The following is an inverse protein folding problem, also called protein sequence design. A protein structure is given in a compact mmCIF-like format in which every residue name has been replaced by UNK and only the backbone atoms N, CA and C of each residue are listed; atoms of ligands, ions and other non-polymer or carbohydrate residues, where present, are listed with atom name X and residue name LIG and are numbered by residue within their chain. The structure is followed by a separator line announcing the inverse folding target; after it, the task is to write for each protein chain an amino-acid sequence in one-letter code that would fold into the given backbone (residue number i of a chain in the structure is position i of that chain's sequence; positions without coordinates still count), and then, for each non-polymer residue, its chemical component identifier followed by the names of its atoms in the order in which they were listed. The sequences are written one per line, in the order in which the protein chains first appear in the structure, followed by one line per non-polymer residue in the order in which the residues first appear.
data_IF_805869887877
#
_entry.id   IF_805869887877
#
_cell.length_a   1.000
_cell.length_b   1.000
_cell.length_c   1.000
_cell.angle_alpha   90.00
_cell.angle_beta   90.00
_cell.angle_gamma   90.00
#
_symmetry.space_group_name_H-M   'P 1'
#
loop_
_entity.id
_entity.type
_entity.pdbx_description
1 polymer ?
#
# COMPACT_ATOMS: atom_id res chain seq x y z
N UNK A 1 26.58 -10.97 -10.47
CA UNK A 1 25.32 -10.19 -9.88
C UNK A 1 25.87 -8.68 -9.21
N UNK A 2 25.68 -7.88 -10.34
CA UNK A 2 26.10 -6.41 -10.24
C UNK A 2 25.13 -6.02 -8.68
N UNK A 3 26.17 -5.09 -8.30
CA UNK A 3 25.90 -4.43 -6.92
C UNK A 3 25.08 -3.30 -7.51
N UNK A 4 23.61 -4.06 -7.33
CA UNK A 4 22.61 -2.85 -7.34
C UNK A 4 22.43 -1.75 -6.65
N UNK A 5 23.09 -0.69 -6.79
CA UNK A 5 23.66 0.37 -5.96
C UNK A 5 21.71 1.08 -5.71
N UNK A 6 21.76 0.92 -4.15
CA UNK A 6 20.13 1.82 -3.93
C UNK A 6 20.07 3.58 -4.60
N UNK A 7 19.11 3.73 -5.03
CA UNK A 7 18.69 4.96 -6.01
C UNK A 7 18.35 6.04 -5.00
N UNK A 8 16.91 5.16 -4.45
CA UNK A 8 16.06 5.61 -3.45
C UNK A 8 15.13 4.73 -2.94
N UNK A 9 14.98 4.91 -1.57
CA UNK A 9 14.18 4.19 -1.09
C UNK A 9 12.58 5.45 -0.50
N UNK A 10 12.03 5.27 -0.64
CA UNK A 10 10.38 5.88 -0.33
C UNK A 10 9.76 5.07 0.65
N UNK A 11 10.15 5.80 1.95
CA UNK A 11 9.79 5.48 3.39
C UNK A 11 8.33 5.91 3.61
N UNK A 12 8.09 6.92 3.00
CA UNK A 12 6.91 7.88 3.44
C UNK A 12 5.89 6.68 2.55
N UNK A 13 5.57 6.38 1.42
CA UNK A 13 5.04 5.29 0.91
C UNK A 13 4.73 4.54 1.59
N UNK A 14 6.04 3.13 1.92
CA UNK A 14 6.17 2.21 2.60
C UNK A 14 5.48 2.37 3.81
N UNK A 15 5.49 3.65 4.74
CA UNK A 15 4.74 3.71 5.78
C UNK A 15 3.11 4.07 5.78
N UNK A 16 2.90 4.93 4.57
CA UNK A 16 1.63 4.77 4.40
C UNK A 16 0.93 3.70 3.85
N UNK A 17 1.35 2.50 3.29
CA UNK A 17 1.35 1.18 2.89
C UNK A 17 0.90 0.16 3.94
N UNK A 18 2.18 0.58 4.89
CA UNK A 18 1.83 -0.18 6.29
C UNK A 18 0.57 0.08 7.20
N UNK A 19 0.44 1.54 7.35
CA UNK A 19 -0.60 1.82 7.87
C UNK A 19 -2.13 1.27 7.25
N UNK A 20 -1.80 1.26 6.05
CA UNK A 20 -3.28 0.91 5.23
C UNK A 20 -3.77 -0.67 5.72
N UNK A 21 -2.10 -1.35 5.93
CA UNK A 21 -2.64 -2.99 6.24
C UNK A 21 -2.93 -2.77 8.08
N UNK A 22 -2.72 -2.09 8.67
CA UNK A 22 -2.82 -2.27 9.97
C UNK A 22 -4.00 -1.49 10.57
N UNK A 23 -4.86 -0.86 9.16
CA UNK A 23 -6.31 -0.69 9.35
C UNK A 23 -6.93 -1.98 9.51
N UNK A 24 -6.65 -2.85 9.25
CA UNK A 24 -7.67 -4.26 9.24
C UNK A 24 -7.44 -4.47 11.15
N UNK A 25 -6.49 -4.81 11.63
CA UNK A 25 -6.88 -4.86 13.31
C UNK A 25 -7.31 -3.99 13.82
N UNK A 26 -7.37 -2.68 13.61
CA UNK A 26 -8.06 -1.55 14.14
C UNK A 26 -9.49 -1.51 13.46
N UNK A 27 -9.96 -2.15 12.63
CA UNK A 27 -11.60 -2.46 12.33
C UNK A 27 -11.54 -3.83 12.89
N UNK A 28 -10.69 -4.58 13.50
CA UNK A 28 -11.14 -6.19 14.04
C UNK A 28 -11.43 -5.24 15.52
N UNK A 29 -10.57 -4.50 16.46
CA UNK A 29 -11.05 -4.25 17.46
C UNK A 29 -12.06 -3.31 17.43
N UNK A 30 -12.42 -2.32 16.84
CA UNK A 30 -14.00 -1.39 16.71
C UNK A 30 -14.70 -3.00 16.77
N UNK A 31 -14.94 -3.91 16.02
CA UNK A 31 -15.98 -4.70 16.24
C UNK A 31 -15.82 -5.32 17.05
N UNK A 32 -14.92 -6.06 18.02
CA UNK A 32 -14.66 -6.14 19.08
C UNK A 32 -15.81 -5.48 20.67
N UNK A 33 -14.92 -3.67 20.39
CA UNK A 33 -15.53 -2.75 21.04
C UNK A 33 -17.22 -2.84 21.20
N UNK A 34 -17.66 -3.09 19.70
CA UNK A 34 -19.35 -2.98 19.64
C UNK A 34 -19.99 -4.42 20.14
N UNK A 35 -18.90 -5.30 19.79
CA UNK A 35 -19.60 -6.95 20.64
C UNK A 35 -19.66 -6.60 22.30
N UNK A 36 -18.56 -6.15 22.87
CA UNK A 36 -19.01 -6.01 24.40
C UNK A 36 -19.79 -4.78 24.36
N UNK A 37 -20.40 -4.04 23.25
CA UNK A 37 -21.06 -2.80 23.90
C UNK A 37 -22.77 -3.64 23.73
N UNK A 38 -22.61 -4.25 22.79
CA UNK A 38 -24.12 -5.49 22.65
C UNK A 38 -24.38 -6.55 23.50
N UNK A 39 -23.03 -6.59 24.37
CA UNK A 39 -23.10 -7.61 25.21
C UNK A 39 -22.84 -9.17 24.54
N UNK A 40 -22.43 -8.85 23.54
CA UNK A 40 -21.86 -10.15 22.60
C UNK A 40 -20.68 -10.55 24.10
N UNK A 41 -20.35 -12.19 23.69
CA UNK A 41 -19.57 -12.35 24.31
C UNK A 41 -17.46 -11.87 24.40
N UNK A 42 -17.35 -10.98 25.70
CA UNK A 42 -16.24 -10.27 25.06
C UNK A 42 -14.73 -11.11 24.82
N UNK A 43 -14.76 -12.41 25.56
CA UNK A 43 -13.35 -13.50 25.01
C UNK A 43 -13.42 -13.82 23.86
N UNK A 44 -13.58 -13.14 22.92
CA UNK A 44 -13.33 -13.41 21.45
C UNK A 44 -11.89 -12.28 21.39
N UNK A 45 -11.26 -13.09 20.60
CA UNK A 45 -9.97 -12.72 19.89
C UNK A 45 -10.04 -12.39 18.16
N UNK A 46 -8.93 -11.40 18.63
CA UNK A 46 -8.76 -11.05 16.61
C UNK A 46 -8.63 -11.89 15.68
N UNK A 47 -8.23 -12.92 16.02
CA UNK A 47 -8.62 -14.35 15.16
C UNK A 47 -9.45 -14.81 15.03
N UNK A 48 -10.34 -14.88 16.08
CA UNK A 48 -11.60 -15.62 15.59
C UNK A 48 -12.98 -14.65 14.56
N UNK A 49 -12.52 -13.18 15.03
CA UNK A 49 -13.06 -12.54 13.94
C UNK A 49 -12.35 -12.06 12.21
N UNK A 50 -11.12 -12.77 12.17
CA UNK A 50 -10.48 -12.32 10.83
C UNK A 50 -11.11 -12.85 9.61
N UNK A 51 -12.34 -13.63 9.72
CA UNK A 51 -13.28 -14.13 8.64
C UNK A 51 -14.21 -12.85 7.66
N UNK A 52 -14.30 -11.74 9.29
CA UNK A 52 -14.86 -10.64 8.51
C UNK A 52 -16.31 -11.21 8.63
N UNK A 53 -16.83 -12.23 9.30
CA UNK A 53 -18.52 -12.96 9.37
C UNK A 53 -18.74 -12.03 10.32
N UNK A 54 -19.02 -10.71 10.92
CA UNK A 54 -19.47 -10.43 12.38
C UNK A 54 -20.83 -10.39 12.37
N UNK A 55 -21.53 -9.95 11.64
CA UNK A 55 -22.80 -9.54 11.72
C UNK A 55 -23.34 -11.34 12.16
N UNK A 56 -22.97 -12.44 11.12
CA UNK A 56 -23.32 -13.97 11.72
C UNK A 56 -22.98 -14.52 13.25
N UNK A 57 -21.52 -13.87 13.39
CA UNK A 57 -21.14 -14.15 14.61
C UNK A 57 -21.92 -13.70 15.84
N UNK A 58 -22.31 -12.12 15.55
CA UNK A 58 -23.16 -11.59 16.45
C UNK A 58 -25.00 -11.96 16.23
N UNK A 59 -25.52 -12.97 15.11
CA UNK A 59 -26.65 -12.94 15.04
C UNK A 59 -26.49 -14.88 15.97
N UNK A 60 -25.45 -15.40 15.78
CA UNK A 60 -25.45 -16.92 16.36
C UNK A 60 -25.33 -16.62 17.97
N UNK A 61 -24.67 -15.41 18.52
CA UNK A 61 -24.58 -15.33 19.95
C UNK A 61 -26.32 -15.30 20.73
N UNK A 62 -26.55 -14.03 20.00
CA UNK A 62 -27.85 -13.83 20.36
C UNK A 62 -28.94 -14.66 20.26
N UNK A 63 -29.09 -15.22 19.18
CA UNK A 63 -29.81 -16.47 19.14
C UNK A 63 -29.73 -17.43 19.99
N UNK A 64 -28.64 -17.82 20.45
CA UNK A 64 -28.23 -18.72 21.22
C UNK A 64 -28.72 -18.53 22.97
N UNK A 65 -28.43 -17.06 22.87
CA UNK A 65 -28.78 -16.61 24.18
C UNK A 65 -30.75 -16.30 24.39
N UNK A 66 -31.10 -15.69 23.69
CA UNK A 66 -32.56 -16.14 23.31
C UNK A 66 -32.88 -17.29 23.59
N UNK A 67 -32.52 -18.54 22.68
CA UNK A 67 -32.96 -19.80 23.07
C UNK A 67 -32.73 -20.42 24.18
N UNK A 68 -31.86 -19.90 24.83
CA UNK A 68 -31.58 -20.06 26.23
C UNK A 68 -32.67 -19.75 27.21
N UNK A 69 -33.01 -18.56 27.24
CA UNK A 69 -33.90 -17.99 28.05
C UNK A 69 -35.44 -17.71 27.49
N UNK A 70 -35.53 -17.32 26.56
CA UNK A 70 -36.63 -17.20 26.15
C UNK A 70 -37.08 -18.21 24.72
N UNK A 71 -36.89 -19.53 24.64
CA UNK A 71 -36.90 -20.33 23.48
C UNK A 71 -37.87 -20.25 22.15
N UNK A 72 -38.93 -19.51 22.53
CA UNK A 72 -40.18 -18.66 21.97
C UNK A 72 -40.46 -17.30 21.48
N UNK A 73 -39.47 -16.76 21.99
CA UNK A 73 -39.68 -15.28 21.77
C UNK A 73 -39.50 -15.13 20.15
N UNK A 74 -39.56 -14.15 19.42
CA UNK A 74 -39.64 -13.47 18.10
C UNK A 74 -38.22 -12.67 18.07
N UNK A 75 -37.07 -12.94 17.33
CA UNK A 75 -35.68 -12.89 17.47
C UNK A 75 -35.55 -11.08 17.41
N UNK A 76 -36.29 -10.79 16.03
CA UNK A 76 -36.01 -9.14 16.11
C UNK A 76 -37.19 -8.18 17.07
N UNK A 77 -37.89 -8.89 17.67
CA UNK A 77 -38.40 -8.33 19.17
C UNK A 77 -37.35 -8.53 20.49
N UNK A 78 -36.78 -9.29 20.43
CA UNK A 78 -35.78 -9.80 21.55
C UNK A 78 -34.53 -8.54 21.01
N UNK A 79 -34.41 -8.92 20.04
CA UNK A 79 -33.12 -7.43 19.43
C UNK A 79 -33.72 -5.97 19.83
N UNK A 80 -35.01 -5.80 19.68
CA UNK A 80 -35.01 -4.56 19.85
C UNK A 80 -36.00 -4.04 21.30
N UNK A 81 -36.10 -5.08 22.29
CA UNK A 81 -35.91 -5.17 23.85
C UNK A 81 -34.84 -4.83 24.37
N UNK A 82 -33.40 -5.51 24.20
CA UNK A 82 -32.44 -5.51 24.42
C UNK A 82 -31.96 -4.25 23.66
N UNK A 83 -32.21 -3.47 23.31
CA UNK A 83 -31.73 -2.36 22.52
C UNK A 83 -30.29 -2.58 21.35
N UNK A 84 -30.49 -3.09 21.26
CA UNK A 84 -29.68 -3.47 20.10
C UNK A 84 -29.49 -2.89 18.64
N UNK A 85 -28.18 -2.53 18.36
CA UNK A 85 -28.11 -2.23 17.15
C UNK A 85 -27.42 -2.57 16.25
N UNK A 86 -27.80 -3.24 14.88
CA UNK A 86 -26.33 -3.93 13.98
C UNK A 86 -25.95 -3.14 12.61
N UNK A 87 -26.38 -1.58 12.70
CA UNK A 87 -26.24 -1.23 11.31
C UNK A 87 -24.33 -0.85 11.10
N UNK A 88 -24.29 -0.11 12.38
CA UNK A 88 -22.44 -0.14 12.22
C UNK A 88 -21.72 -1.37 12.22
N UNK A 89 -22.27 -2.73 12.58
CA UNK A 89 -21.90 -3.89 12.34
C UNK A 89 -21.40 -4.19 10.85
N UNK A 90 -23.09 -4.21 10.22
CA UNK A 90 -22.90 -4.62 8.77
C UNK A 90 -21.76 -3.46 8.32
N UNK A 91 -21.86 -2.27 8.17
CA UNK A 91 -21.17 -1.26 8.05
C UNK A 91 -19.29 -1.82 7.84
N UNK A 92 -19.24 -2.06 9.43
CA UNK A 92 -17.54 -2.69 9.31
C UNK A 92 -17.80 -3.84 8.56
N UNK A 93 -18.76 -4.92 8.71
CA UNK A 93 -18.41 -6.30 8.42
C UNK A 93 -18.11 -5.78 6.30
N UNK A 94 -19.13 -4.56 5.43
CA UNK A 94 -18.80 -4.17 3.87
C UNK A 94 -17.50 -3.55 4.16
N UNK A 95 -17.63 -2.92 5.07
CA UNK A 95 -15.92 -2.37 4.98
C UNK A 95 -14.98 -3.51 4.92
N UNK A 96 -14.85 -3.98 5.96
CA UNK A 96 -13.89 -5.43 6.03
C UNK A 96 -12.96 -6.11 4.87
N UNK A 97 -14.52 -6.46 4.57
CA UNK A 97 -14.75 -7.65 3.13
C UNK A 97 -14.10 -6.90 1.65
N UNK A 98 -14.18 -4.98 1.67
CA UNK A 98 -13.57 -4.83 0.08
C UNK A 98 -12.08 -4.88 1.03
N UNK A 99 -11.84 -4.87 2.06
CA UNK A 99 -10.22 -4.51 2.23
C UNK A 99 -9.59 -6.46 1.75
N UNK A 100 -10.71 -6.92 2.46
CA UNK A 100 -9.68 -8.38 2.11
C UNK A 100 -10.03 -8.83 0.83
N UNK A 101 -10.66 -8.42 -0.09
CA UNK A 101 -10.78 -8.61 -1.50
C UNK A 101 -9.79 -7.86 -2.39
N UNK A 102 -9.58 -6.51 -1.51
CA UNK A 102 -8.09 -5.94 -2.47
C UNK A 102 -6.94 -6.71 -2.63
N UNK A 103 -6.62 -6.62 -3.90
CA UNK A 103 -5.36 -6.93 -3.96
C UNK A 103 -4.37 -5.94 -4.43
N UNK A 104 -3.23 -6.26 -4.01
CA UNK A 104 -1.81 -4.99 -4.51
C UNK A 104 -0.89 -5.96 -5.31
N UNK A 105 -0.90 -5.25 -6.31
CA UNK A 105 0.34 -6.14 -7.40
C UNK A 105 1.39 -5.27 -7.06
N UNK A 106 3.05 -6.18 -6.91
CA UNK A 106 4.29 -5.23 -7.31
C UNK A 106 5.08 -5.90 -7.92
N UNK A 107 5.92 -5.06 -8.51
CA UNK A 107 7.17 -5.62 -9.32
C UNK A 107 7.90 -6.11 -8.35
N UNK A 108 8.67 -7.50 -8.47
CA UNK A 108 9.91 -8.17 -7.48
C UNK A 108 11.10 -6.89 -7.10
N UNK A 109 10.94 -5.77 -7.93
CA UNK A 109 12.21 -4.87 -8.21
C UNK A 109 11.94 -3.38 -9.01
N UNK A 110 12.50 -2.32 -8.53
CA UNK A 110 12.40 -1.14 -8.99
C UNK A 110 10.71 -0.46 -9.40
N UNK A 111 9.57 -1.27 -7.94
CA UNK A 111 8.18 -1.12 -8.40
C UNK A 111 7.47 0.23 -9.30
N UNK A 112 8.33 1.13 -8.27
CA UNK A 112 7.70 2.84 -8.67
C UNK A 112 7.87 3.04 -10.39
N UNK A 113 8.83 2.29 -10.65
CA UNK A 113 9.16 2.77 -11.85
C UNK A 113 8.62 1.92 -12.80
N UNK A 114 8.36 0.76 -12.61
CA UNK A 114 7.55 -0.24 -13.50
C UNK A 114 6.31 0.14 -13.94
N UNK A 115 6.10 0.02 -12.63
CA UNK A 115 4.34 1.27 -12.37
C UNK A 115 4.21 2.29 -13.17
N UNK A 116 4.83 3.52 -12.73
CA UNK A 116 4.89 4.36 -13.67
C UNK A 116 5.03 4.65 -15.28
N UNK A 117 6.07 3.38 -15.27
CA UNK A 117 6.02 3.38 -17.25
C UNK A 117 4.75 2.81 -17.62
N UNK A 118 4.25 1.11 -16.61
CA UNK A 118 3.11 0.91 -16.76
C UNK A 118 1.47 1.63 -17.04
N UNK A 119 1.60 2.27 -15.90
CA UNK A 119 0.44 3.52 -16.37
C UNK A 119 0.26 4.69 -17.73
N UNK A 120 1.82 4.99 -18.26
CA UNK A 120 2.54 5.82 -19.35
C UNK A 120 1.93 5.40 -20.41
N UNK A 121 2.63 3.51 -20.70
CA UNK A 121 2.17 3.03 -21.97
C UNK A 121 0.50 2.88 -22.59
N UNK A 122 -0.10 2.50 -21.47
CA UNK A 122 -1.40 2.52 -21.94
C UNK A 122 -2.39 3.80 -21.83
N UNK A 123 -1.86 5.01 -22.08
CA UNK A 123 -2.60 6.31 -21.90
C UNK A 123 -1.59 7.17 -22.95
N UNK A 124 -0.88 7.29 -23.07
CA UNK A 124 0.55 8.62 -23.33
C UNK A 124 1.12 8.12 -24.44
N UNK A 125 1.85 7.19 -24.10
CA UNK A 125 2.83 6.46 -25.14
C UNK A 125 3.01 5.15 -25.56
N UNK A 126 2.56 4.47 -26.64
CA UNK A 126 2.64 3.25 -27.22
C UNK A 126 4.10 2.54 -27.07
N UNK A 127 5.16 4.25 -27.50
CA UNK A 127 6.48 3.02 -27.41
C UNK A 127 7.16 2.88 -26.15
N UNK A 128 6.12 2.75 -25.11
CA UNK A 128 6.80 2.37 -24.04
C UNK A 128 5.92 1.27 -23.42
N UNK A 129 4.86 0.49 -24.23
CA UNK A 129 5.07 -1.05 -24.64
C UNK A 129 5.61 -2.00 -24.60
N UNK A 130 6.68 -1.21 -25.52
CA UNK A 130 7.88 -2.45 -26.01
C UNK A 130 8.40 -2.78 -24.38
N UNK A 131 9.07 -1.24 -23.53
CA UNK A 131 9.83 -1.46 -22.56
C UNK A 131 9.18 -2.23 -21.49
N UNK A 132 7.78 -2.32 -21.38
CA UNK A 132 7.19 -3.21 -20.50
C UNK A 132 7.61 -4.78 -20.37
N UNK A 133 8.24 -5.17 -21.82
CA UNK A 133 8.48 -6.62 -22.26
C UNK A 133 9.73 -7.19 -20.94
N UNK A 134 10.49 -5.73 -20.97
CA UNK A 134 11.49 -5.91 -19.64
C UNK A 134 11.20 -5.98 -18.10
N UNK A 135 10.09 -5.49 -18.02
CA UNK A 135 9.70 -5.49 -16.73
C UNK A 135 9.72 -6.98 -16.01
N UNK A 136 10.09 -6.99 -14.62
CA UNK A 136 9.61 -8.20 -13.64
C UNK A 136 8.92 -8.66 -13.89
N UNK A 137 8.39 -9.83 -13.29
CA UNK A 137 7.02 -10.42 -13.50
C UNK A 137 6.22 -9.30 -11.94
N UNK A 138 5.06 -9.30 -12.18
CA UNK A 138 4.53 -8.42 -11.46
C UNK A 138 3.59 -9.45 -10.37
N UNK A 139 3.73 -9.51 -9.46
CA UNK A 139 3.28 -10.73 -8.53
C UNK A 139 1.85 -9.75 -7.73
N UNK A 140 0.76 -10.40 -7.61
CA UNK A 140 -0.52 -9.92 -6.81
C UNK A 140 0.00 -10.69 -5.33
N UNK A 141 -0.54 -9.78 -4.69
CA UNK A 141 -0.59 -10.38 -3.34
C UNK A 141 -1.90 -9.88 -2.65
N UNK A 142 -2.53 -10.95 -1.70
CA UNK A 142 -3.58 -10.29 -0.83
C UNK A 142 -2.66 -9.24 0.51
N UNK A 143 -4.20 -9.49 1.15
CA UNK A 143 -3.86 -8.92 2.88
C UNK A 143 -3.35 -9.95 3.62
N UNK A 144 -3.22 -10.97 3.59
CA UNK A 144 -2.94 -12.42 4.18
C UNK A 144 -1.09 -12.54 4.29
N UNK A 145 -0.39 -12.05 3.03
CA UNK A 145 0.71 -11.64 2.66
C UNK A 145 1.45 -11.01 3.16
N UNK A 146 0.82 -9.68 4.02
CA UNK A 146 1.56 -9.15 5.36
C UNK A 146 0.89 -8.65 6.17
N UNK A 147 -0.35 -9.50 6.30
CA UNK A 147 -0.85 -9.51 8.13
C UNK A 147 -1.14 -10.83 8.80
N UNK A 148 -0.63 -11.05 9.44
CA UNK A 148 -0.67 -12.58 10.21
C UNK A 148 -1.50 -11.88 11.60
N UNK A 149 -2.24 -12.43 11.94
CA UNK A 149 -3.39 -12.14 13.06
C UNK A 149 -3.04 -13.75 13.53
N UNK A 150 -2.86 -13.33 15.27
CA UNK A 150 -2.50 -14.68 16.36
C UNK A 150 -3.41 -14.34 17.61
N UNK A 151 -4.43 -14.90 18.08
CA UNK A 151 -5.41 -15.01 18.95
C UNK A 151 -5.45 -13.21 18.92
N UNK A 152 -5.24 -12.15 19.85
CA UNK A 152 -5.33 -10.80 20.00
C UNK A 152 -4.20 -10.19 19.48
N UNK A 153 -2.75 -10.87 19.36
CA UNK A 153 -1.95 -9.59 18.34
C UNK A 153 -1.82 -9.92 17.02
N UNK A 154 -1.42 -8.90 16.58
CA UNK A 154 -0.95 -9.29 14.65
C UNK A 154 0.50 -8.79 14.45
N UNK A 155 0.89 -9.52 13.65
CA UNK A 155 2.31 -8.58 12.83
C UNK A 155 1.96 -8.34 11.31
N UNK A 156 2.68 -7.05 10.97
CA UNK A 156 2.80 -6.28 9.90
C UNK A 156 4.02 -6.68 8.96
N UNK A 157 4.01 -7.18 7.40
CA UNK A 157 5.05 -7.49 7.41
C UNK A 157 5.12 -7.08 6.10
N UNK A 158 5.67 -5.96 5.76
CA UNK A 158 5.74 -5.50 4.50
C UNK A 158 7.50 -5.35 3.61
N UNK A 159 7.09 -5.77 2.35
CA UNK A 159 8.77 -5.98 1.74
C UNK A 159 8.99 -4.55 1.73
N UNK A 160 10.29 -4.29 2.24
CA UNK A 160 11.25 -2.55 1.78
C UNK A 160 11.15 -2.73 0.36
N UNK A 161 11.43 -3.85 -0.02
CA UNK A 161 12.17 -3.85 -1.41
C UNK A 161 11.04 -3.15 -2.75
N UNK A 162 9.76 -3.34 -2.38
CA UNK A 162 8.86 -3.11 -2.89
C UNK A 162 8.52 -1.08 -2.85
N UNK A 163 9.78 -0.49 -2.33
CA UNK A 163 9.50 0.64 -1.84
C UNK A 163 10.97 1.28 -2.38
N UNK A 164 11.92 0.17 -2.82
CA UNK A 164 12.79 0.65 -3.38
C UNK A 164 13.49 1.20 -4.97
N UNK A 165 14.25 1.90 -5.48
CA UNK A 165 14.82 1.94 -6.79
C UNK A 165 16.21 1.76 -6.33
N UNK A 166 16.67 1.37 -7.35
CA UNK A 166 18.30 1.04 -7.61
C UNK A 166 18.35 1.11 -9.46
N UNK A 167 19.86 1.34 -9.10
CA UNK A 167 20.02 1.07 -10.54
C UNK A 167 20.15 -0.17 -11.15
N UNK A 168 20.06 0.36 -12.50
CA UNK A 168 19.75 -0.88 -13.27
C UNK A 168 20.76 -1.41 -13.85
N UNK A 169 21.94 -0.48 -14.28
CA UNK A 169 23.06 -0.64 -14.47
C UNK A 169 24.09 0.70 -14.08
N UNK A 170 25.19 0.29 -14.83
CA UNK A 170 26.56 1.11 -14.25
C UNK A 170 26.42 2.44 -14.56
N UNK A 171 26.19 2.58 -15.71
CA UNK A 171 26.19 3.92 -16.75
C UNK A 171 24.90 5.05 -16.20
N UNK A 172 24.11 4.02 -15.37
CA UNK A 172 23.26 5.09 -15.17
C UNK A 172 23.80 5.92 -13.74
N UNK A 173 24.75 5.31 -12.93
CA UNK A 173 25.47 6.05 -12.08
C UNK A 173 26.38 7.34 -12.26
N UNK A 174 27.33 7.07 -13.22
CA UNK A 174 28.03 7.81 -14.03
C UNK A 174 27.35 8.94 -14.54
N UNK A 175 25.99 8.65 -15.13
CA UNK A 175 25.14 9.42 -15.50
C UNK A 175 24.41 10.88 -14.63
N UNK A 176 24.22 10.24 -13.58
CA UNK A 176 23.76 10.83 -12.05
C UNK A 176 24.91 11.97 -11.86
N UNK A 177 26.41 11.58 -11.93
CA UNK A 177 27.63 12.19 -11.05
C UNK A 177 27.41 13.26 -12.20
N UNK A 178 27.79 13.31 -13.20
CA UNK A 178 27.57 14.33 -14.45
C UNK A 178 26.67 15.23 -14.82
N UNK A 179 25.08 15.12 -14.26
CA UNK A 179 24.49 15.86 -13.85
C UNK A 179 24.28 16.60 -12.38
N UNK A 180 24.70 15.76 -11.94
CA UNK A 180 25.12 16.62 -10.29
C UNK A 180 25.97 17.55 -10.36
N UNK A 181 27.20 17.06 -10.71
CA UNK A 181 28.70 18.15 -10.86
C UNK A 181 28.05 19.32 -12.16
N UNK A 182 27.14 18.71 -13.16
CA UNK A 182 27.00 20.03 -13.85
C UNK A 182 25.70 21.63 -13.05
N UNK A 183 25.04 20.17 -12.22
CA UNK A 183 23.98 21.24 -10.98
C UNK A 183 24.85 21.86 -10.10
N UNK A 184 25.64 21.45 -9.72
CA UNK A 184 26.97 22.15 -8.68
C UNK A 184 27.55 23.08 -9.31
N UNK A 185 27.94 22.99 -11.06
CA UNK A 185 28.71 24.32 -11.50
C UNK A 185 27.86 25.36 -11.81
N UNK A 186 26.72 25.01 -12.38
CA UNK A 186 25.44 26.18 -12.20
C UNK A 186 25.09 27.23 -10.98
N UNK A 187 25.09 26.28 -9.81
CA UNK A 187 24.62 27.03 -8.54
C UNK A 187 26.03 27.65 -8.19
N UNK A 188 27.35 27.06 -8.46
CA UNK A 188 28.95 28.08 -7.97
C UNK A 188 28.87 29.47 -8.75
N UNK A 189 28.12 29.17 -10.41
CA UNK A 189 27.95 30.41 -11.38
C UNK A 189 26.85 31.19 -11.01
N UNK A 190 26.41 30.77 -10.11
CA UNK A 190 24.84 31.42 -9.55
C UNK A 190 24.05 31.68 -11.14
N UNK A 191 23.72 30.69 -11.83
CA UNK A 191 23.34 30.47 -12.70
C UNK A 191 21.53 30.41 -11.85
N UNK A 192 20.66 31.00 -13.05
CA UNK A 192 18.96 31.23 -12.75
C UNK A 192 18.69 29.41 -12.65
N UNK A 193 17.18 29.03 -11.95
CA UNK A 193 16.98 27.82 -11.79
C UNK A 193 16.45 27.41 -13.20
N UNK A 194 15.86 28.12 -13.64
CA UNK A 194 15.15 28.01 -15.17
C UNK A 194 16.53 27.64 -15.90
N UNK A 195 17.83 28.43 -15.93
CA UNK A 195 18.96 27.98 -16.62
C UNK A 195 19.47 26.35 -16.05
N UNK A 196 19.60 26.01 -15.22
CA UNK A 196 19.85 24.93 -14.21
C UNK A 196 19.46 23.62 -14.77
N UNK A 197 17.86 23.47 -14.56
CA UNK A 197 16.89 23.10 -15.76
C UNK A 197 17.21 22.58 -16.64
N UNK A 198 17.84 23.34 -17.32
CA UNK A 198 17.15 23.35 -18.98
C UNK A 198 18.68 22.70 -19.16
N UNK A 199 20.14 22.99 -18.76
CA UNK A 199 20.68 22.46 -18.76
C UNK A 199 21.26 21.06 -18.27
N UNK A 200 20.99 21.02 -17.41
CA UNK A 200 20.56 19.74 -16.69
C UNK A 200 19.38 18.52 -17.64
N UNK A 201 18.72 18.89 -17.56
CA UNK A 201 18.08 18.38 -18.76
C UNK A 201 18.05 17.90 -20.26
N UNK A 202 18.69 18.56 -21.37
CA UNK A 202 19.57 18.53 -21.85
C UNK A 202 20.42 17.47 -21.95
N UNK A 203 21.48 17.86 -20.79
CA UNK A 203 22.19 16.41 -20.63
C UNK A 203 21.47 14.77 -20.41
N UNK A 204 20.31 15.24 -19.52
CA UNK A 204 20.11 14.31 -19.44
C UNK A 204 18.58 13.70 -20.34
N UNK A 205 18.32 14.46 -21.32
CA UNK A 205 17.77 13.66 -22.57
C UNK A 205 18.71 13.31 -23.42
N UNK A 206 20.15 13.70 -23.37
CA UNK A 206 20.73 12.69 -24.48
C UNK A 206 21.47 11.62 -24.02
N UNK A 207 21.45 11.40 -22.40
CA UNK A 207 21.48 10.10 -21.17
C UNK A 207 20.13 9.09 -21.81
N UNK A 208 18.78 10.11 -21.63
CA UNK A 208 17.98 9.17 -22.14
C UNK A 208 17.64 8.66 -23.57
N UNK A 209 18.33 9.62 -24.29
CA UNK A 209 18.26 8.75 -25.78
C UNK A 209 18.97 7.37 -25.82
N UNK A 210 20.79 7.23 -24.82
CA UNK A 210 20.84 6.12 -24.92
C UNK A 210 20.47 4.91 -23.93
N UNK A 211 20.02 5.51 -23.03
CA UNK A 211 19.24 4.62 -21.78
C UNK A 211 17.71 4.78 -21.39
N UNK A 212 17.28 5.71 -22.16
CA UNK A 212 15.67 6.25 -21.72
C UNK A 212 15.35 5.80 -20.33
N UNK A 213 15.91 7.52 -19.21
CA UNK A 213 15.75 7.27 -17.89
C UNK A 213 14.64 8.37 -17.68
N UNK A 214 13.73 8.38 -16.97
CA UNK A 214 13.01 9.69 -16.98
C UNK A 214 13.04 10.30 -15.40
N UNK A 215 13.98 11.26 -15.48
CA UNK A 215 14.29 12.39 -14.75
C UNK A 215 12.96 13.46 -14.06
N UNK A 216 12.99 13.46 -12.78
CA UNK A 216 12.00 14.52 -12.10
C UNK A 216 12.87 16.01 -11.87
N UNK A 217 12.54 16.80 -12.15
CA UNK A 217 12.71 18.29 -12.43
C UNK A 217 13.21 19.04 -11.07
N UNK A 218 12.35 18.68 -10.14
CA UNK A 218 12.02 19.31 -8.86
C UNK A 218 13.53 18.30 -8.10
N UNK A 219 13.77 17.26 -8.30
CA UNK A 219 14.53 16.80 -7.74
C UNK A 219 15.95 16.97 -8.01
N UNK A 220 16.18 17.53 -9.24
CA UNK A 220 17.17 17.83 -9.89
C UNK A 220 18.01 19.36 -9.53
N UNK A 221 16.72 20.33 -9.08
CA UNK A 221 17.41 21.72 -8.26
C UNK A 221 17.60 21.41 -6.69
N UNK A 222 17.34 20.26 -6.07
CA UNK A 222 17.60 19.77 -4.60
C UNK A 222 19.11 18.94 -4.75
N UNK A 223 19.47 19.06 -5.49
CA UNK A 223 21.16 18.41 -5.61
C UNK A 223 21.55 19.32 -4.44
N UNK A 224 22.50 18.93 -3.50
CA UNK A 224 23.15 19.74 -2.60
C UNK A 224 24.79 19.63 -3.28
#
# INVERSE_FOLDING_TARGET
MSKTTLLHYDKDAEKRFTKSIERVPELLNEVKSIFIAQKVDSTFKLSDLQRGNFVAIFDDYHKKEMNQYLPKADYNKYLQLCGINTDKLAELQAIYKKILDTKHGFYSENHEYWQSIEWRAGKLNPSLEAKMKEAPAKKEYSIDHFLKISKDTYKVNVNPEFFKLYLTNENQAEAMDVVTDQVKLCKRKKDSPATTIKIAGELVKDIDADYKITWNTEKILNIK
#
